data_IF_802941992586
#
_entry.id   IF_802941992586
#
_cell.length_a   1.000
_cell.length_b   1.000
_cell.length_c   1.000
_cell.angle_alpha   90.00
_cell.angle_beta   90.00
_cell.angle_gamma   90.00
#
_symmetry.space_group_name_H-M   'P 1'
#
loop_
_entity.id
_entity.type
_entity.pdbx_description
1 polymer ?
#
# COMPACT_ATOMS: atom_id res chain seq x y z
N UNK A 1 -8.07 -11.91 -5.90
CA UNK A 1 -6.84 -11.48 -4.94
C UNK A 1 -5.11 -11.08 -4.97
N UNK A 2 -4.81 -10.18 -4.93
CA UNK A 2 -3.33 -10.00 -5.48
C UNK A 2 -2.49 -10.08 -4.12
N UNK A 3 -1.67 -11.45 -4.52
CA UNK A 3 -1.50 -12.15 -3.24
C UNK A 3 0.01 -11.64 -2.43
N UNK A 4 0.48 -10.17 -3.36
CA UNK A 4 1.59 -9.53 -2.85
C UNK A 4 0.98 -8.26 -1.88
N UNK A 5 -0.28 -8.15 -1.53
CA UNK A 5 -0.56 -7.72 -0.27
C UNK A 5 -1.10 -8.10 0.85
N UNK A 6 -1.43 -7.42 1.76
CA UNK A 6 -2.13 -7.94 2.93
C UNK A 6 -2.44 -7.60 3.77
N UNK A 7 -3.82 -7.56 4.52
CA UNK A 7 -4.32 -6.42 5.11
C UNK A 7 -3.80 -7.27 6.75
N UNK A 8 -3.41 -5.83 7.50
CA UNK A 8 -3.08 -5.54 8.72
C UNK A 8 -4.02 -6.22 9.55
N UNK A 9 -4.93 -5.73 9.68
CA UNK A 9 -6.14 -5.45 10.36
C UNK A 9 -7.54 -5.83 9.51
N UNK A 10 -8.59 -6.20 10.65
CA UNK A 10 -10.01 -6.39 10.22
C UNK A 10 -10.52 -4.94 9.81
N UNK A 11 -11.22 -5.39 9.01
CA UNK A 11 -12.14 -3.84 8.14
C UNK A 11 -13.34 -3.49 8.90
N UNK A 12 -13.80 -2.78 10.01
CA UNK A 12 -14.91 -2.71 10.67
C UNK A 12 -15.85 -1.54 9.32
N UNK A 13 -15.06 -0.50 9.32
CA UNK A 13 -15.80 0.89 8.52
C UNK A 13 -14.98 0.77 7.13
N UNK A 14 -14.77 2.37 6.50
CA UNK A 14 -14.35 2.74 5.38
C UNK A 14 -12.94 2.80 5.52
N UNK A 15 -11.93 2.23 6.00
CA UNK A 15 -10.74 2.40 5.99
C UNK A 15 -10.01 1.20 6.21
N UNK A 16 -9.05 0.79 4.99
CA UNK A 16 -8.65 -0.29 4.78
C UNK A 16 -7.17 -0.09 5.33
N UNK A 17 -6.36 -1.17 5.71
CA UNK A 17 -5.01 -0.93 6.50
C UNK A 17 -4.76 -2.10 5.71
N UNK A 18 -3.06 -1.63 4.96
CA UNK A 18 -2.64 -2.84 4.03
C UNK A 18 -1.16 -2.36 3.83
N UNK A 19 -0.41 -3.27 3.40
CA UNK A 19 0.91 -3.54 3.46
C UNK A 19 1.43 -4.47 1.88
N UNK A 20 2.39 -3.92 1.66
CA UNK A 20 2.80 -5.12 0.68
C UNK A 20 3.89 -6.70 1.20
N UNK A 21 3.54 -7.46 0.97
CA UNK A 21 4.44 -8.65 0.99
C UNK A 21 5.77 -8.60 0.68
N UNK A 22 6.56 -7.81 0.63
CA UNK A 22 8.23 -8.14 -0.05
C UNK A 22 8.27 -9.42 -0.41
N UNK A 23 8.10 -10.66 1.12
CA UNK A 23 8.45 -11.72 0.57
C UNK A 23 8.16 -12.67 -0.61
N UNK A 24 7.01 -12.21 -0.77
CA UNK A 24 6.08 -13.23 -1.86
C UNK A 24 6.63 -12.78 -3.12
N UNK A 25 7.58 -11.21 -3.13
CA UNK A 25 7.85 -10.50 -4.43
C UNK A 25 9.51 -11.39 -4.87
N UNK A 26 10.19 -10.98 -3.68
CA UNK A 26 11.63 -11.29 -3.60
C UNK A 26 11.98 -12.68 -3.43
N UNK A 27 11.61 -13.34 -3.18
CA UNK A 27 11.30 -14.67 -2.54
C UNK A 27 12.75 -14.58 -2.01
N UNK A 28 12.89 -14.07 -0.56
CA UNK A 28 14.00 -13.90 -0.06
C UNK A 28 13.41 -13.97 1.40
N UNK A 29 14.21 -14.45 2.82
CA UNK A 29 13.57 -13.98 4.09
C UNK A 29 13.62 -11.81 3.68
N UNK A 30 12.41 -10.80 4.48
CA UNK A 30 12.26 -9.40 4.87
C UNK A 30 12.49 -9.40 5.54
N UNK A 31 13.12 -8.25 6.34
CA UNK A 31 12.78 -8.35 7.57
C UNK A 31 11.64 -7.45 8.06
N UNK A 32 11.06 -6.94 8.93
CA UNK A 32 10.13 -5.90 9.38
C UNK A 32 10.94 -4.65 8.93
N UNK A 33 12.04 -4.11 9.02
CA UNK A 33 12.93 -2.94 8.88
C UNK A 33 12.35 -2.58 7.41
N UNK A 34 12.93 -3.48 6.76
CA UNK A 34 13.40 -3.86 4.71
C UNK A 34 11.66 -3.56 4.60
N UNK A 35 10.80 -4.23 4.97
CA UNK A 35 9.09 -4.49 4.60
C UNK A 35 8.58 -2.86 4.71
N UNK A 36 8.76 -2.35 6.04
CA UNK A 36 8.59 -0.83 6.49
C UNK A 36 8.97 0.21 5.80
N UNK A 37 10.25 0.33 5.45
CA UNK A 37 11.06 1.13 4.32
C UNK A 37 10.60 0.96 2.85
N UNK A 38 10.35 -0.09 2.47
CA UNK A 38 9.74 -0.39 0.84
C UNK A 38 8.09 -0.03 1.29
N UNK A 39 7.34 0.11 2.12
CA UNK A 39 5.91 0.78 2.43
C UNK A 39 5.74 1.78 2.46
N UNK A 40 6.95 2.51 3.04
CA UNK A 40 7.01 3.98 3.26
C UNK A 40 7.61 4.82 1.92
N UNK A 41 8.36 4.12 1.23
CA UNK A 41 8.78 4.52 -0.30
C UNK A 41 7.55 4.63 -0.97
N UNK A 42 6.75 3.28 -1.29
CA UNK A 42 5.93 2.95 -1.58
C UNK A 42 4.49 4.17 -1.69
N UNK A 43 4.12 4.13 -0.57
CA UNK A 43 3.63 5.71 -0.46
C UNK A 43 3.37 6.48 -0.52
N UNK A 44 4.78 7.60 -0.41
CA UNK A 44 5.57 8.51 -1.06
C UNK A 44 5.79 8.35 -2.60
N UNK A 45 6.17 7.42 -3.65
CA UNK A 45 5.86 7.73 -4.83
C UNK A 45 4.23 7.75 -4.97
N UNK A 46 3.46 6.65 -4.58
CA UNK A 46 1.64 7.05 -4.55
C UNK A 46 1.54 8.21 -4.58
N UNK A 47 1.57 9.05 -3.20
CA UNK A 47 1.31 10.38 -3.27
C UNK A 47 1.91 11.47 -3.94
N UNK A 48 2.90 11.00 -4.14
CA UNK A 48 4.06 11.85 -5.63
C UNK A 48 3.26 12.19 -6.63
N UNK A 49 2.16 11.14 -7.50
CA UNK A 49 1.62 11.35 -8.52
C UNK A 49 0.77 12.81 -8.30
N UNK A 50 0.21 13.06 -7.17
CA UNK A 50 -1.02 14.06 -6.90
C UNK A 50 -2.22 13.48 -7.25
N UNK A 51 -2.18 12.46 -7.72
CA UNK A 51 -3.71 11.60 -8.47
C UNK A 51 -4.48 11.16 -7.32
N UNK A 52 -3.68 10.80 -6.24
CA UNK A 52 -4.18 10.39 -4.73
C UNK A 52 -3.44 10.63 -3.59
N UNK A 53 -4.26 11.13 -2.56
CA UNK A 53 -3.54 10.97 -1.36
C UNK A 53 -4.30 9.63 0.10
N UNK A 54 -2.85 9.22 0.67
CA UNK A 54 -3.06 7.94 1.55
C UNK A 54 -2.69 8.82 2.14
N UNK A 55 -2.26 8.20 3.85
CA UNK A 55 -1.49 8.31 4.89
C UNK A 55 -1.12 6.48 5.71
N UNK A 56 -0.15 7.13 6.42
CA UNK A 56 0.32 5.59 6.96
C UNK A 56 -0.06 6.04 8.66
N UNK A 57 0.16 4.70 8.98
CA UNK A 57 0.11 4.19 10.22
C UNK A 57 1.08 2.96 11.20
N UNK A 58 1.48 3.11 12.35
CA UNK A 58 2.46 2.22 12.56
C UNK A 58 2.07 1.47 13.93
N UNK A 59 1.75 0.73 14.14
CA UNK A 59 1.51 -0.48 14.92
C UNK A 59 2.32 -1.60 15.52
N UNK A 60 2.92 -1.88 16.61
CA UNK A 60 3.42 -3.10 17.20
C UNK A 60 5.07 -3.25 16.07
N UNK A 61 5.80 -1.90 15.67
CA UNK A 61 6.18 -1.83 14.68
C UNK A 61 6.24 -2.43 13.52
N UNK A 62 4.89 -2.58 12.89
CA UNK A 62 4.61 -2.53 11.50
C UNK A 62 4.19 -1.03 10.82
N UNK A 63 4.64 -1.29 9.81
CA UNK A 63 4.19 -0.01 9.23
C UNK A 63 3.06 -0.39 8.03
N UNK A 64 2.29 0.37 7.54
CA UNK A 64 0.83 -0.10 6.72
C UNK A 64 0.49 1.37 6.10
N UNK A 65 -0.08 1.51 5.16
CA UNK A 65 -0.78 2.44 4.70
C UNK A 65 -2.68 2.03 4.67
N UNK A 66 -3.29 3.08 5.34
CA UNK A 66 -4.17 3.57 5.31
C UNK A 66 -5.01 3.79 4.31
N UNK A 67 -6.25 3.75 3.81
CA UNK A 67 -6.58 3.80 2.51
C UNK A 67 -8.34 4.11 3.09
N UNK A 68 -8.62 5.26 3.60
CA UNK A 68 -9.64 5.57 4.01
C UNK A 68 -10.81 6.24 2.88
N UNK A 69 -11.42 5.75 2.35
CA UNK A 69 -12.93 5.94 1.28
C UNK A 69 -13.71 6.52 2.32
N UNK A 70 -14.39 7.69 1.75
CA UNK A 70 -15.36 8.88 2.29
C UNK A 70 -15.99 9.72 1.76
N UNK A 71 -14.71 10.66 1.10
CA UNK A 71 -14.57 11.80 0.87
C UNK A 71 -16.34 12.04 0.00
N UNK A 72 -17.11 13.11 0.07
CA UNK A 72 -17.99 13.39 -0.82
C UNK A 72 -17.77 13.09 -2.11
N UNK A 73 -17.33 13.28 -2.81
CA UNK A 73 -17.60 13.27 -4.10
C UNK A 73 -16.32 12.16 -4.82
N UNK A 74 -15.83 10.95 -3.68
CA UNK A 74 -15.29 9.70 -4.10
C UNK A 74 -16.71 8.41 -4.90
N UNK A 75 -15.97 8.25 -5.87
CA UNK A 75 -17.04 6.97 -6.67
C UNK A 75 -16.33 6.20 -6.85
N UNK A 76 -16.56 4.60 -6.77
CA UNK A 76 -16.11 3.35 -7.12
C UNK A 76 -15.07 3.73 -8.28
N UNK A 77 -14.98 4.68 -8.96
CA UNK A 77 -14.35 4.69 -10.30
C UNK A 77 -12.65 5.50 -9.72
N UNK A 78 -13.04 5.99 -8.90
CA UNK A 78 -11.81 6.59 -8.00
C UNK A 78 -10.99 5.69 -7.18
N UNK A 79 -12.10 4.58 -6.06
CA UNK A 79 -11.16 3.60 -5.75
C UNK A 79 -10.72 2.76 -6.71
N UNK A 80 -11.21 2.36 -7.56
CA UNK A 80 -10.71 1.29 -8.49
C UNK A 80 -9.79 1.87 -9.47
N UNK A 81 -9.19 3.42 -9.60
CA UNK A 81 -8.37 3.88 -9.73
C UNK A 81 -7.46 4.06 -8.94
N UNK A 82 -7.82 4.41 -7.91
CA UNK A 82 -6.41 4.60 -7.10
C UNK A 82 -5.71 3.07 -6.10
N UNK A 83 -6.31 2.16 -6.40
CA UNK A 83 -6.02 0.78 -6.49
C UNK A 83 -4.89 0.08 -7.81
N UNK A 84 -5.57 0.16 -8.77
CA UNK A 84 -4.81 0.36 -9.77
C UNK A 84 -3.07 0.91 -9.96
N UNK A 85 -3.05 2.04 -9.47
CA UNK A 85 -2.58 2.97 -9.12
C UNK A 85 -1.23 2.94 -8.16
N UNK A 86 -1.56 2.07 -6.85
CA UNK A 86 -0.96 1.44 -5.94
C UNK A 86 -0.16 -0.25 -6.44
N UNK A 87 -1.01 -0.62 -7.46
CA UNK A 87 -0.43 -1.96 -7.50
C UNK A 87 0.64 -1.60 -8.90
N UNK A 88 0.47 -0.39 -9.55
CA UNK A 88 1.58 -0.09 -10.91
C UNK A 88 2.66 0.25 -9.81
N UNK A 89 2.50 1.27 -9.35
CA UNK A 89 3.74 1.31 -8.35
C UNK A 89 4.29 0.30 -7.81
N UNK A 90 3.55 0.18 -6.89
CA UNK A 90 4.32 -1.34 -6.15
C UNK A 90 5.26 -2.32 -7.27
N UNK A 91 4.73 -2.35 -8.65
CA UNK A 91 4.98 -3.40 -9.56
C UNK A 91 6.26 -2.11 -10.07
N UNK A 92 6.65 -1.21 -10.39
CA UNK A 92 7.72 -0.37 -10.84
C UNK A 92 8.52 -0.50 -10.13
N UNK A 93 9.06 -0.10 -8.70
CA UNK A 93 9.51 -0.51 -7.58
C UNK A 93 10.78 -1.58 -7.74
N UNK A 94 9.29 -2.71 -7.87
CA UNK A 94 10.19 -4.11 -7.37
C UNK A 94 11.25 -4.66 -8.97
N UNK A 95 10.81 -4.14 -9.46
CA UNK A 95 11.60 -4.35 -11.45
C UNK A 95 12.66 -3.32 -11.41
N UNK A 96 12.54 -2.37 -10.94
CA UNK A 96 14.04 -1.23 -10.56
C UNK A 96 14.94 -1.90 -9.67
N UNK A 97 14.93 -2.27 -8.83
CA UNK A 97 15.77 -3.17 -8.06
C UNK A 97 16.22 -4.07 -7.98
N UNK A 98 16.05 -4.66 -9.48
CA UNK A 98 16.31 -6.00 -9.76
C UNK A 98 18.04 -5.89 -10.78
#
# INVERSE_FOLDING_TARGET
MDKRFELIMPRYFCVVCFRVCLYVIVKKYVNDIEANEFNEKLLKSVNATGCVYMTHSVVGGVYFIRFSVGATLTEDRHVTMAWELVKYQATSMVYTDA
#
